data_IF_650535437952
#
_entry.id   IF_650535437952
#
_cell.length_a   1.000
_cell.length_b   1.000
_cell.length_c   1.000
_cell.angle_alpha   90.00
_cell.angle_beta   90.00
_cell.angle_gamma   90.00
#
_symmetry.space_group_name_H-M   'P 1'
#
loop_
_entity.id
_entity.type
_entity.pdbx_description
1 polymer ?
#
# COMPACT_ATOMS: atom_id res chain seq x y z
N UNK A 1 19.86 31.76 24.33
CA UNK A 1 20.70 32.86 23.34
C UNK A 1 21.20 33.69 24.23
N UNK A 2 22.45 34.12 24.11
CA UNK A 2 23.03 35.81 24.99
C UNK A 2 22.92 36.73 24.23
N UNK A 3 21.61 37.45 23.89
CA UNK A 3 21.49 38.57 23.13
C UNK A 3 22.58 39.70 23.34
N UNK A 4 23.63 40.17 22.93
CA UNK A 4 25.20 40.81 23.26
C UNK A 4 24.64 42.75 22.43
N UNK A 5 24.89 42.91 23.24
CA UNK A 5 24.99 44.69 22.38
C UNK A 5 26.13 44.78 22.14
N UNK A 6 26.26 45.05 20.35
CA UNK A 6 27.07 45.23 20.10
C UNK A 6 27.53 46.82 20.14
N UNK A 7 28.45 47.10 20.61
CA UNK A 7 29.35 48.49 20.89
C UNK A 7 30.11 48.96 19.50
N UNK A 8 30.34 50.15 19.46
CA UNK A 8 31.24 50.68 18.19
C UNK A 8 32.31 52.09 19.24
N UNK A 9 33.64 51.75 18.52
CA UNK A 9 34.45 53.18 19.54
C UNK A 9 34.09 54.30 18.42
N UNK A 10 34.38 55.36 18.90
CA UNK A 10 34.68 56.81 18.78
C UNK A 10 36.00 57.06 19.08
N UNK A 11 36.70 58.36 18.41
CA UNK A 11 38.10 58.55 18.54
C UNK A 11 38.04 59.51 19.85
N UNK A 12 36.64 59.56 20.76
CA UNK A 12 37.09 60.18 21.84
C UNK A 12 37.33 58.37 23.04
N UNK A 13 37.78 58.01 22.34
CA UNK A 13 37.88 56.66 23.21
C UNK A 13 36.29 55.92 24.36
N UNK A 14 35.49 56.84 24.15
CA UNK A 14 34.32 56.32 24.54
C UNK A 14 33.58 55.23 23.77
N UNK A 15 32.96 54.35 24.31
CA UNK A 15 32.10 53.32 23.32
C UNK A 15 30.92 53.90 23.04
N UNK A 16 30.09 53.46 22.36
CA UNK A 16 28.82 54.05 21.77
C UNK A 16 27.93 52.95 21.28
N UNK A 17 26.69 52.87 22.16
CA UNK A 17 25.53 51.29 21.39
C UNK A 17 25.14 51.55 20.10
N UNK A 18 25.11 50.88 19.32
CA UNK A 18 24.42 50.55 18.22
C UNK A 18 23.41 51.01 17.83
N UNK A 19 22.43 51.65 17.32
CA UNK A 19 21.25 52.12 17.18
C UNK A 19 20.21 51.10 16.62
N UNK A 20 19.97 49.80 17.49
CA UNK A 20 19.27 48.83 17.29
C UNK A 20 17.73 49.38 17.44
N UNK A 21 17.46 50.54 17.92
CA UNK A 21 15.93 50.72 18.02
C UNK A 21 15.32 51.33 16.72
N UNK A 22 16.08 52.43 15.86
CA UNK A 22 16.10 53.06 14.68
C UNK A 22 16.41 52.19 13.38
N UNK A 23 16.91 50.65 13.74
CA UNK A 23 17.48 49.79 12.83
C UNK A 23 19.00 50.46 12.23
N UNK A 24 19.17 51.62 12.88
CA UNK A 24 20.75 52.50 11.97
C UNK A 24 21.94 51.42 11.90
N UNK A 25 22.60 51.28 10.88
CA UNK A 25 23.82 50.64 10.94
C UNK A 25 25.02 51.49 10.93
N UNK A 26 24.95 53.10 10.84
CA UNK A 26 25.70 53.30 10.73
C UNK A 26 25.83 54.58 11.65
N UNK A 27 24.96 54.65 12.73
CA UNK A 27 24.67 55.68 14.03
C UNK A 27 24.77 54.51 15.34
N UNK A 28 24.77 55.67 16.69
CA UNK A 28 25.06 55.35 17.81
C UNK A 28 23.23 55.79 17.96
N UNK A 29 23.03 55.00 19.45
CA UNK A 29 21.45 55.53 19.89
C UNK A 29 21.80 57.05 20.34
N UNK A 30 22.69 57.52 20.44
CA UNK A 30 23.07 58.64 20.75
C UNK A 30 23.05 59.71 19.68
N UNK A 31 22.81 59.35 18.18
CA UNK A 31 22.73 59.63 16.92
C UNK A 31 24.30 60.29 16.36
N UNK A 32 25.50 59.61 17.05
CA UNK A 32 26.28 60.20 16.34
C UNK A 32 26.99 58.60 15.76
N UNK A 33 27.28 59.38 14.19
CA UNK A 33 27.59 58.38 13.16
C UNK A 33 29.03 58.19 13.05
N UNK A 34 29.27 56.70 12.84
CA UNK A 34 30.31 55.83 12.75
C UNK A 34 31.53 56.66 11.43
N UNK A 35 32.69 57.15 11.83
CA UNK A 35 33.70 57.37 10.88
C UNK A 35 34.37 56.30 10.46
N UNK A 36 34.58 55.67 11.15
CA UNK A 36 35.52 54.26 11.32
C UNK A 36 35.26 53.18 11.60
N UNK A 37 34.42 52.00 10.70
CA UNK A 37 34.42 50.79 11.32
C UNK A 37 35.30 50.21 12.27
N UNK A 38 35.09 49.78 13.66
CA UNK A 38 35.47 49.68 14.45
C UNK A 38 34.68 47.58 14.75
N UNK A 39 35.11 46.67 14.58
CA UNK A 39 35.01 45.04 14.87
C UNK A 39 35.19 45.14 16.02
N UNK A 40 34.73 44.76 16.96
CA UNK A 40 34.30 44.79 18.40
C UNK A 40 34.88 43.21 18.48
N UNK A 41 35.79 42.63 18.03
CA UNK A 41 36.06 41.54 18.17
C UNK A 41 36.51 39.97 19.26
N UNK A 42 36.53 40.82 20.97
CA UNK A 42 36.77 40.17 21.70
C UNK A 42 36.36 40.80 22.71
N UNK A 43 35.27 40.07 23.37
CA UNK A 43 35.23 39.52 24.32
C UNK A 43 34.48 39.81 25.27
N UNK A 44 35.05 41.18 25.91
CA UNK A 44 34.57 42.19 26.81
C UNK A 44 33.20 43.67 26.87
N UNK A 45 32.81 43.76 27.58
CA UNK A 45 31.95 44.92 27.95
C UNK A 45 32.40 46.01 27.32
N UNK A 46 32.37 47.21 26.35
CA UNK A 46 32.67 48.45 27.26
C UNK A 46 32.95 48.94 28.45
N UNK A 47 34.20 49.35 29.20
CA UNK A 47 34.21 49.78 30.80
C UNK A 47 33.70 51.43 30.89
N UNK A 48 33.27 51.86 30.02
CA UNK A 48 32.52 53.28 29.74
C UNK A 48 31.67 53.90 28.42
N UNK A 49 30.68 54.13 28.42
CA UNK A 49 29.92 53.96 27.41
C UNK A 49 29.44 55.45 27.38
N UNK A 50 28.99 56.20 26.43
CA UNK A 50 28.67 57.59 26.19
C UNK A 50 27.35 57.96 27.23
N UNK A 51 27.52 58.73 27.88
CA UNK A 51 26.28 59.50 29.01
C UNK A 51 24.62 59.74 28.30
N UNK A 52 24.71 59.84 26.54
CA UNK A 52 23.27 59.83 25.72
C UNK A 52 23.28 58.20 25.32
N UNK A 53 23.97 57.53 25.20
CA UNK A 53 24.03 55.90 24.94
C UNK A 53 23.10 55.28 26.14
N UNK A 54 23.92 55.83 27.45
CA UNK A 54 23.91 54.95 28.83
C UNK A 54 22.23 55.33 29.34
N UNK A 55 21.73 56.69 28.82
CA UNK A 55 20.59 57.37 29.22
C UNK A 55 19.56 56.27 28.44
N UNK A 56 19.59 56.45 26.83
CA UNK A 56 18.80 55.33 26.40
C UNK A 56 18.87 54.01 26.43
N UNK A 57 19.71 53.35 27.06
CA UNK A 57 20.03 51.54 27.56
C UNK A 57 18.75 51.27 27.73
N UNK A 58 18.18 51.99 29.08
CA UNK A 58 16.63 50.69 29.47
C UNK A 58 15.67 50.63 28.05
N UNK A 59 15.77 51.45 27.20
CA UNK A 59 14.93 51.43 26.38
C UNK A 59 15.52 50.28 24.79
N UNK A 60 16.25 50.34 24.64
CA UNK A 60 17.35 49.68 23.74
C UNK A 60 17.17 48.13 24.67
N UNK A 61 17.43 48.07 25.78
CA UNK A 61 16.89 46.63 25.99
C UNK A 61 15.80 46.09 25.96
N UNK A 62 14.68 47.18 26.31
CA UNK A 62 13.41 46.70 26.19
C UNK A 62 12.75 46.34 24.89
N UNK A 63 13.21 46.69 23.86
CA UNK A 63 13.20 47.03 22.45
C UNK A 63 13.66 45.46 21.88
N UNK A 64 15.08 45.21 22.41
CA UNK A 64 15.95 44.07 22.32
C UNK A 64 14.88 42.76 23.04
N UNK A 65 14.36 42.86 24.01
CA UNK A 65 14.16 41.79 24.56
C UNK A 65 12.37 41.47 24.21
N UNK A 66 11.79 42.35 23.18
CA UNK A 66 10.03 42.58 23.09
C UNK A 66 10.85 41.75 21.57
N UNK A 67 11.24 41.96 20.79
CA UNK A 67 12.05 41.36 19.03
C UNK A 67 12.26 39.39 20.00
N UNK A 68 13.47 39.42 21.21
CA UNK A 68 13.50 38.40 21.39
C UNK A 68 12.20 37.07 21.83
N UNK A 69 11.42 37.81 22.47
CA UNK A 69 10.03 37.81 23.09
C UNK A 69 9.10 36.92 21.90
N UNK A 70 9.03 38.01 20.66
CA UNK A 70 8.34 37.87 19.89
C UNK A 70 8.76 36.70 18.85
N UNK A 71 10.12 36.26 18.81
CA UNK A 71 10.73 35.49 17.96
C UNK A 71 10.54 33.82 18.58
N UNK A 72 10.66 34.45 19.77
CA UNK A 72 10.30 32.50 20.58
C UNK A 72 9.04 32.58 20.77
N UNK A 73 8.00 33.61 20.57
CA UNK A 73 6.69 32.61 20.57
C UNK A 73 6.27 32.36 19.15
N UNK A 74 7.19 33.14 17.81
CA UNK A 74 6.78 32.68 16.45
C UNK A 74 7.39 31.22 16.53
N UNK A 75 8.49 31.03 17.36
CA UNK A 75 9.26 29.60 17.42
C UNK A 75 8.48 28.47 17.98
N UNK A 76 8.14 28.97 18.64
CA UNK A 76 6.98 27.93 19.34
C UNK A 76 5.73 27.97 18.65
N UNK A 77 5.26 28.96 18.28
CA UNK A 77 3.92 28.46 17.41
C UNK A 77 4.14 27.90 16.03
N UNK A 78 5.15 28.04 15.71
CA UNK A 78 5.37 26.87 14.54
C UNK A 78 5.82 26.00 14.75
N UNK A 79 6.55 25.22 16.07
CA UNK A 79 6.77 24.32 16.81
C UNK A 79 5.52 23.68 16.66
N UNK A 80 4.58 24.19 17.73
CA UNK A 80 2.91 23.30 18.07
C UNK A 80 2.35 23.04 16.68
N UNK A 81 2.34 24.09 15.37
CA UNK A 81 1.67 23.63 14.09
C UNK A 81 1.78 22.13 13.59
N UNK A 82 3.71 22.39 13.88
CA UNK A 82 3.93 21.11 12.98
C UNK A 82 3.76 19.69 14.26
N UNK A 83 3.80 20.17 15.31
CA UNK A 83 3.65 18.83 16.05
C UNK A 83 2.18 18.70 15.85
N UNK A 84 1.07 19.26 15.55
CA UNK A 84 -0.38 19.18 15.79
C UNK A 84 -0.54 18.83 14.33
N UNK A 85 0.45 18.57 13.31
CA UNK A 85 -0.31 18.22 11.59
C UNK A 85 0.32 16.73 12.08
N UNK A 86 1.14 16.49 12.35
CA UNK A 86 2.34 15.49 12.86
C UNK A 86 1.48 14.39 13.71
N UNK A 87 0.91 14.80 14.51
CA UNK A 87 -0.09 14.43 15.73
C UNK A 87 -1.44 13.67 14.54
N UNK A 88 -2.16 14.80 13.11
CA UNK A 88 -3.35 14.41 12.53
C UNK A 88 -2.93 13.16 11.67
N UNK A 89 -1.47 13.16 10.75
CA UNK A 89 -0.95 12.50 10.08
C UNK A 89 -0.65 10.78 10.60
N UNK A 90 -0.30 10.97 11.96
CA UNK A 90 -0.45 9.46 13.09
C UNK A 90 -1.50 8.91 13.21
N UNK A 91 -2.72 9.71 13.59
CA UNK A 91 -3.92 9.46 13.67
C UNK A 91 -4.56 8.88 12.68
N UNK A 92 -4.55 9.53 11.25
CA UNK A 92 -4.81 8.78 10.35
C UNK A 92 -4.49 8.24 9.56
N UNK A 93 -2.77 7.62 9.75
CA UNK A 93 -2.40 6.50 10.01
C UNK A 93 -2.60 5.12 10.67
N UNK A 94 -2.90 5.40 11.69
CA UNK A 94 -3.41 4.43 12.67
C UNK A 94 -4.95 4.02 12.27
N UNK A 95 -5.39 4.79 11.76
CA UNK A 95 -7.35 4.51 11.45
C UNK A 95 -6.70 3.56 10.03
N UNK A 96 -6.07 4.07 9.40
CA UNK A 96 -5.60 3.20 7.88
C UNK A 96 -5.10 1.34 8.59
N UNK A 97 -4.05 1.30 9.37
CA UNK A 97 -3.81 0.61 9.88
C UNK A 97 -4.90 -0.96 10.46
N UNK A 98 -5.81 0.15 11.42
CA UNK A 98 -6.93 -0.88 11.86
C UNK A 98 -7.80 -1.64 10.39
N UNK A 99 -8.55 -0.33 9.84
CA UNK A 99 -9.10 -0.93 8.85
C UNK A 99 -8.37 -2.45 7.77
N UNK A 100 -6.94 -2.24 7.71
CA UNK A 100 -5.89 -3.15 6.75
C UNK A 100 -6.04 -4.40 8.04
N UNK A 101 -5.97 -4.23 8.97
CA UNK A 101 -5.77 -5.00 9.79
C UNK A 101 -7.24 -5.92 10.40
N UNK A 102 -8.50 -5.46 9.42
CA UNK A 102 -9.89 -6.23 10.06
C UNK A 102 -9.99 -6.60 8.72
N UNK A 103 -9.52 -6.44 7.49
CA UNK A 103 -9.66 -6.88 6.05
C UNK A 103 -8.58 -8.05 6.40
N UNK A 104 -7.12 -8.17 6.72
CA UNK A 104 -6.52 -9.20 6.50
C UNK A 104 -7.37 -10.61 7.95
N UNK A 105 -8.02 -10.17 8.75
CA UNK A 105 -8.51 -11.01 9.50
C UNK A 105 -9.84 -11.78 8.50
N UNK A 106 -10.84 -10.98 7.86
CA UNK A 106 -11.21 -11.46 7.09
C UNK A 106 -11.00 -11.99 5.96
N UNK A 107 -10.14 -11.76 5.08
CA UNK A 107 -9.20 -12.82 4.04
C UNK A 107 -8.45 -14.07 4.91
N UNK A 108 -7.55 -13.50 5.77
CA UNK A 108 -7.88 -15.07 6.84
C UNK A 108 -8.79 -16.00 6.65
N UNK A 109 -10.26 -15.22 7.24
CA UNK A 109 -11.26 -16.63 7.25
C UNK A 109 -11.80 -17.37 6.12
N UNK A 110 -11.70 -16.45 5.13
CA UNK A 110 -12.10 -16.83 3.80
C UNK A 110 -11.27 -18.00 3.16
N UNK A 111 -10.12 -17.71 3.40
CA UNK A 111 -9.24 -18.60 2.88
C UNK A 111 -9.75 -19.58 3.58
N UNK A 112 -9.08 -20.17 5.21
CA UNK A 112 -9.81 -21.13 6.01
C UNK A 112 -10.73 -21.69 5.11
N UNK A 113 -11.76 -20.98 5.22
CA UNK A 113 -13.58 -21.63 4.30
C UNK A 113 -13.00 -22.15 2.89
N UNK A 114 -12.19 -22.00 2.35
CA UNK A 114 -12.34 -21.95 0.81
C UNK A 114 -11.37 -23.54 0.99
N UNK A 115 -10.48 -23.10 1.53
CA UNK A 115 -9.56 -24.88 1.84
C UNK A 115 -10.35 -25.95 2.31
N UNK A 116 -11.73 -25.34 3.13
CA UNK A 116 -12.19 -26.24 4.26
C UNK A 116 -13.28 -27.19 2.88
N UNK A 117 -13.48 -26.06 1.99
CA UNK A 117 -14.50 -26.94 0.90
C UNK A 117 -13.81 -27.38 -0.15
N UNK A 118 -12.57 -27.33 -0.49
CA UNK A 118 -11.65 -28.10 -1.37
C UNK A 118 -10.96 -29.36 -0.51
N UNK A 119 -11.00 -29.16 0.91
CA UNK A 119 -11.01 -30.58 0.69
C UNK A 119 -12.32 -31.10 1.29
N UNK A 120 -13.17 -31.25 1.61
CA UNK A 120 -14.34 -31.84 0.69
C UNK A 120 -14.68 -31.96 -0.20
N UNK A 121 -14.48 -31.43 -1.17
CA UNK A 121 -14.55 -31.61 -2.73
C UNK A 121 -13.66 -32.66 -3.08
N UNK A 122 -12.63 -32.56 -2.51
CA UNK A 122 -11.75 -34.10 -2.71
C UNK A 122 -12.23 -35.10 -1.78
N UNK A 123 -12.67 -35.32 -1.00
CA UNK A 123 -13.08 -36.45 -0.35
C UNK A 123 -14.32 -36.70 -1.22
N UNK A 124 -15.49 -35.87 -1.74
CA UNK A 124 -16.61 -36.67 -2.80
C UNK A 124 -16.10 -36.59 -3.89
N UNK A 125 -15.00 -36.28 -4.65
CA UNK A 125 -14.10 -36.74 -5.43
C UNK A 125 -14.05 -38.34 -5.72
N UNK A 126 -12.89 -38.59 -4.36
CA UNK A 126 -12.34 -39.70 -4.18
C UNK A 126 -13.76 -41.12 -3.81
N UNK A 127 -14.73 -40.32 -3.95
CA UNK A 127 -15.68 -41.14 -3.53
C UNK A 127 -16.99 -41.59 -4.76
N UNK A 128 -16.27 -40.26 -5.31
CA UNK A 128 -17.40 -41.00 -6.58
C UNK A 128 -16.76 -41.82 -7.50
N UNK A 129 -14.90 -41.49 -7.74
CA UNK A 129 -14.35 -42.70 -8.37
C UNK A 129 -14.35 -44.18 -7.70
N UNK A 130 -14.58 -43.79 -6.50
CA UNK A 130 -14.60 -45.46 -5.63
C UNK A 130 -16.34 -45.77 -6.37
N UNK A 131 -17.05 -45.38 -6.82
CA UNK A 131 -18.36 -45.73 -7.16
C UNK A 131 -18.30 -45.69 -8.63
N UNK A 132 -17.85 -44.82 -9.12
CA UNK A 132 -17.41 -45.47 -10.94
C UNK A 132 -16.51 -46.34 -10.95
N UNK A 133 -15.53 -47.27 -10.11
CA UNK A 133 -15.08 -48.30 -10.25
C UNK A 133 -15.53 -49.72 -10.15
N UNK A 134 -16.40 -49.37 -9.14
CA UNK A 134 -17.48 -50.02 -8.62
C UNK A 134 -18.63 -50.73 -10.16
N UNK A 135 -18.86 -49.57 -10.57
CA UNK A 135 -19.88 -49.83 -11.68
C UNK A 135 -19.53 -49.92 -13.05
N UNK A 136 -17.84 -50.09 -13.09
CA UNK A 136 -17.45 -50.39 -14.37
C UNK A 136 -17.34 -51.80 -13.75
N UNK A 137 -16.59 -52.42 -13.03
CA UNK A 137 -16.72 -53.78 -12.88
C UNK A 137 -17.74 -54.55 -12.44
N UNK A 138 -18.80 -53.80 -12.19
CA UNK A 138 -20.41 -54.78 -12.47
C UNK A 138 -20.69 -54.85 -13.80
N UNK A 139 -20.66 -53.50 -14.56
CA UNK A 139 -20.86 -53.66 -16.13
C UNK A 139 -19.71 -54.54 -16.82
N UNK A 140 -18.82 -55.02 -16.63
CA UNK A 140 -17.78 -55.71 -17.24
C UNK A 140 -18.19 -57.26 -16.66
N UNK A 141 -19.00 -57.60 -15.35
CA UNK A 141 -19.33 -58.95 -15.13
C UNK A 141 -20.44 -59.30 -15.97
N UNK A 142 -21.37 -58.28 -15.54
CA UNK A 142 -22.14 -58.19 -16.77
C UNK A 142 -22.27 -59.12 -17.88
N UNK A 143 -21.91 -58.26 -18.49
CA UNK A 143 -20.95 -58.50 -20.02
C UNK A 143 -20.81 -59.66 -20.10
N UNK A 144 -19.97 -60.06 -19.06
CA UNK A 144 -19.41 -61.64 -19.29
C UNK A 144 -20.19 -62.47 -19.17
N UNK A 145 -21.13 -62.18 -18.13
CA UNK A 145 -22.73 -63.10 -18.10
C UNK A 145 -23.15 -63.73 -19.36
N UNK A 146 -23.21 -62.29 -19.60
CA UNK A 146 -24.19 -62.20 -21.15
C UNK A 146 -23.47 -63.08 -22.10
N UNK A 147 -21.80 -62.68 -22.18
CA UNK A 147 -21.14 -63.68 -23.44
C UNK A 147 -21.77 -65.17 -23.11
N UNK A 148 -21.82 -65.55 -21.68
CA UNK A 148 -21.61 -67.14 -21.49
C UNK A 148 -23.13 -67.42 -22.14
N UNK A 149 -23.88 -66.96 -21.25
CA UNK A 149 -25.58 -67.43 -21.80
C UNK A 149 -25.42 -67.31 -23.30
N UNK A 150 -25.10 -66.42 -24.60
CA UNK A 150 -25.01 -66.49 -25.45
C UNK A 150 -24.79 -67.81 -26.29
N UNK A 151 -22.70 -68.18 -25.67
CA UNK A 151 -22.80 -69.35 -26.27
C UNK A 151 -23.13 -70.33 -25.75
N UNK A 152 -23.71 -70.30 -24.44
CA UNK A 152 -24.86 -71.65 -24.00
C UNK A 152 -26.05 -71.75 -25.17
N UNK A 153 -26.34 -70.48 -25.40
CA UNK A 153 -27.58 -70.82 -26.83
C UNK A 153 -27.02 -71.07 -27.79
N UNK A 154 -26.26 -71.07 -28.25
CA UNK A 154 -25.94 -71.09 -29.40
C UNK A 154 -25.09 -72.96 -29.45
N UNK A 155 -24.80 -73.49 -28.41
CA UNK A 155 -24.27 -74.54 -28.19
C UNK A 155 -25.16 -75.96 -28.18
N UNK A 156 -26.86 -75.33 -27.75
CA UNK A 156 -28.11 -76.05 -27.67
C UNK A 156 -29.16 -75.64 -28.84
N UNK A 157 -28.40 -75.37 -29.85
CA UNK A 157 -29.36 -74.90 -30.94
C UNK A 157 -29.12 -76.08 -31.62
N UNK A 158 -29.93 -76.97 -32.08
CA UNK A 158 -29.53 -78.29 -33.32
C UNK A 158 -28.55 -77.96 -34.25
N UNK A 159 -27.35 -78.45 -34.84
CA UNK A 159 -26.96 -77.52 -35.67
C UNK A 159 -28.35 -78.50 -37.18
N UNK A 160 -29.02 -77.67 -37.66
CA UNK A 160 -29.59 -78.37 -38.76
C UNK A 160 -28.33 -78.50 -39.57
N UNK A 161 -28.14 -79.94 -39.73
CA UNK A 161 -27.35 -79.94 -41.57
C UNK A 161 -27.67 -80.19 -42.79
N UNK A 162 -29.52 -79.78 -42.44
CA UNK A 162 -30.33 -80.40 -43.59
C UNK A 162 -30.61 -78.62 -44.71
N UNK A 163 -29.86 -77.64 -44.44
CA UNK A 163 -30.33 -76.25 -45.00
C UNK A 163 -29.76 -76.24 -46.41
N UNK A 164 -29.85 -76.80 -47.04
CA UNK A 164 -30.00 -76.33 -48.52
C UNK A 164 -29.15 -74.99 -49.24
N UNK A 165 -28.12 -74.43 -49.23
CA UNK A 165 -28.43 -72.88 -49.88
C UNK A 165 -29.33 -72.38 -50.62
N UNK A 166 -30.37 -71.82 -50.44
CA UNK A 166 -31.24 -70.82 -51.18
C UNK A 166 -30.64 -69.91 -51.91
N UNK A 167 -30.22 -70.09 -53.04
CA UNK A 167 -29.61 -68.69 -53.63
C UNK A 167 -30.39 -67.53 -54.08
N UNK A 168 -30.60 -66.37 -53.47
CA UNK A 168 -31.50 -64.97 -53.55
C UNK A 168 -30.72 -64.39 -53.67
N UNK A 169 -31.44 -63.28 -54.92
CA UNK A 169 -30.49 -62.47 -55.57
C UNK A 169 -29.90 -61.32 -55.24
N UNK A 170 -28.77 -61.06 -56.36
CA UNK A 170 -28.45 -59.60 -55.73
C UNK A 170 -29.48 -58.43 -55.86
N UNK A 171 -30.04 -57.65 -54.88
CA UNK A 171 -30.20 -56.36 -55.15
C UNK A 171 -29.50 -55.41 -54.96
N UNK A 172 -29.15 -54.10 -55.45
CA UNK A 172 -28.22 -53.35 -55.56
C UNK A 172 -28.75 -52.48 -55.28
N UNK A 173 -27.83 -51.60 -54.58
CA UNK A 173 -27.86 -50.13 -54.46
C UNK A 173 -28.99 -49.17 -53.97
N UNK A 174 -29.14 -48.51 -52.85
CA UNK A 174 -29.70 -46.89 -53.05
C UNK A 174 -28.15 -46.56 -51.90
N UNK A 175 -27.41 -45.33 -52.61
CA UNK A 175 -26.87 -44.46 -51.67
C UNK A 175 -27.97 -43.13 -51.65
N UNK A 176 -27.92 -42.55 -50.69
CA UNK A 176 -28.61 -41.21 -50.46
C UNK A 176 -27.62 -40.80 -49.37
N UNK A 177 -26.48 -39.59 -49.81
CA UNK A 177 -25.89 -38.36 -49.04
C UNK A 177 -26.88 -37.17 -48.79
N UNK A 178 -26.92 -36.99 -47.20
CA UNK A 178 -27.48 -35.66 -47.08
C UNK A 178 -26.55 -35.37 -45.76
N UNK A 179 -25.86 -34.10 -46.22
CA UNK A 179 -24.93 -33.44 -45.95
C UNK A 179 -25.75 -32.72 -44.19
N UNK A 180 -25.14 -31.97 -43.27
CA UNK A 180 -25.18 -31.05 -42.22
C UNK A 180 -24.56 -31.11 -41.07
N UNK A 181 -23.23 -30.19 -41.57
CA UNK A 181 -23.56 -28.88 -40.88
C UNK A 181 -23.57 -28.50 -39.22
N UNK A 182 -22.66 -28.47 -38.57
CA UNK A 182 -23.15 -28.14 -37.13
C UNK A 182 -21.89 -28.22 -36.18
N UNK A 183 -20.97 -26.76 -36.72
CA UNK A 183 -20.06 -26.23 -35.46
C UNK A 183 -20.93 -25.63 -34.63
N UNK A 184 -20.27 -25.46 -33.24
CA UNK A 184 -20.63 -24.73 -32.28
C UNK A 184 -19.61 -24.41 -31.28
N UNK A 185 -18.38 -23.57 -32.01
CA UNK A 185 -17.51 -23.05 -30.99
C UNK A 185 -18.46 -22.37 -30.06
N UNK A 186 -17.36 -22.52 -28.78
CA UNK A 186 -17.47 -20.90 -28.03
C UNK A 186 -16.12 -20.56 -27.46
N UNK A 187 -15.65 -19.41 -27.76
CA UNK A 187 -15.20 -18.72 -27.45
C UNK A 187 -15.62 -17.99 -25.93
N UNK A 188 -14.41 -17.71 -25.38
CA UNK A 188 -13.84 -16.04 -24.60
C UNK A 188 -15.26 -15.37 -24.01
N UNK A 189 -15.02 -15.47 -22.44
CA UNK A 189 -14.61 -13.79 -22.12
C UNK A 189 -14.38 -14.20 -20.37
N UNK A 190 -13.09 -13.77 -19.91
CA UNK A 190 -13.08 -12.20 -19.50
C UNK A 190 -13.78 -11.75 -17.89
N UNK A 191 -13.24 -12.55 -17.13
CA UNK A 191 -13.32 -11.33 -16.25
C UNK A 191 -12.21 -11.94 -14.52
#
# INVERSE_FOLDING_TARGET
MRLRFRYVRDRSAIAHIWDYIKGRQDHALCGHGYEDPVELQTGERPRRVCRACQALMSQAEAVLWRKAAEEAIASKRKSGREYTSLSAEYEALWSEYEVYAVDYESLRTDYEDLYNQYEELRVDYDRLERKHETLRVHAENQRRMLAILQGKRAAKSPRDKSRKPISSPKTAVYAKAVDGSGGIGYDAKEA
#
